data_IF_184234617563
#
_entry.id   IF_184234617563
#
_cell.length_a   1.000
_cell.length_b   1.000
_cell.length_c   1.000
_cell.angle_alpha   90.00
_cell.angle_beta   90.00
_cell.angle_gamma   90.00
#
_symmetry.space_group_name_H-M   'P 1'
#
loop_
_entity.id
_entity.type
_entity.pdbx_description
1 polymer ?
#
# COMPACT_ATOMS: atom_id res chain seq x y z
N UNK A 1 14.76 7.98 31.28
CA UNK A 1 15.90 7.57 30.36
C UNK A 1 16.08 6.07 31.60
N UNK A 2 16.86 6.63 32.56
CA UNK A 2 17.41 5.33 33.79
C UNK A 2 16.78 4.31 33.76
N UNK A 3 15.40 4.35 34.22
CA UNK A 3 14.62 3.23 33.93
C UNK A 3 14.43 2.09 32.43
N UNK A 4 14.47 3.02 31.42
CA UNK A 4 14.92 2.60 29.96
C UNK A 4 16.32 1.92 29.81
N UNK A 5 17.17 2.52 30.48
CA UNK A 5 18.57 1.59 30.06
C UNK A 5 18.46 0.59 30.89
N UNK A 6 17.75 0.65 31.98
CA UNK A 6 17.49 -0.89 33.43
C UNK A 6 17.21 -1.67 32.53
N UNK A 7 15.98 -1.61 31.44
CA UNK A 7 15.56 -2.55 30.58
C UNK A 7 16.13 -3.76 30.06
N UNK A 8 17.26 -2.66 29.55
CA UNK A 8 18.47 -3.92 29.12
C UNK A 8 19.33 -4.73 29.44
N UNK A 9 19.45 -4.27 31.00
CA UNK A 9 19.76 -5.42 31.73
C UNK A 9 18.81 -6.85 32.12
N UNK A 10 17.88 -6.81 31.64
CA UNK A 10 16.78 -7.75 32.01
C UNK A 10 16.33 -8.54 33.36
N UNK A 11 16.74 -7.65 34.50
CA UNK A 11 16.64 -7.89 35.66
C UNK A 11 15.03 -8.46 36.85
N UNK A 12 14.48 -8.09 35.66
CA UNK A 12 12.72 -8.35 35.58
C UNK A 12 12.08 -8.37 34.37
N UNK A 13 11.45 -8.98 34.29
CA UNK A 13 10.27 -9.25 33.00
C UNK A 13 9.76 -8.05 32.58
N UNK A 14 9.41 -7.65 31.15
CA UNK A 14 8.86 -6.43 31.33
C UNK A 14 7.75 -7.19 29.94
N UNK A 15 6.48 -6.10 29.82
CA UNK A 15 5.65 -6.49 28.81
C UNK A 15 5.94 -5.10 27.53
N UNK A 16 6.13 -6.48 26.23
CA UNK A 16 5.87 -4.76 25.02
C UNK A 16 4.88 -5.09 24.56
N UNK A 17 4.59 -3.84 24.17
CA UNK A 17 2.88 -3.81 23.62
C UNK A 17 2.88 -3.02 22.24
N UNK A 18 2.81 -4.22 21.54
CA UNK A 18 3.04 -3.07 19.97
C UNK A 18 1.46 -2.82 19.14
N UNK A 19 1.31 -1.65 18.99
CA UNK A 19 0.04 -1.89 18.39
C UNK A 19 0.03 -1.04 17.09
N UNK A 20 -0.09 -2.07 16.00
CA UNK A 20 -0.15 -1.21 14.71
C UNK A 20 -1.47 -1.19 13.84
N UNK A 21 -2.27 -0.56 13.31
CA UNK A 21 -3.32 -0.54 12.66
C UNK A 21 -3.26 -1.17 11.46
N UNK A 22 -2.03 -0.74 10.62
CA UNK A 22 -1.92 -0.99 9.09
C UNK A 22 -1.31 -2.89 9.11
N UNK A 23 -1.43 -3.34 10.44
CA UNK A 23 -0.78 -5.13 10.34
C UNK A 23 0.56 -5.45 9.51
N UNK A 24 1.63 -4.09 9.48
CA UNK A 24 2.80 -4.68 8.99
C UNK A 24 3.80 -4.66 9.90
N UNK A 25 3.76 -4.35 10.98
CA UNK A 25 4.57 -4.82 12.50
C UNK A 25 4.68 -5.98 12.45
N UNK A 26 5.95 -6.39 12.90
CA UNK A 26 6.16 -8.00 13.06
C UNK A 26 7.13 -8.23 14.32
N UNK A 27 6.84 -9.36 14.74
CA UNK A 27 7.66 -9.57 15.70
C UNK A 27 7.94 -10.84 15.71
N UNK A 28 9.45 -11.49 15.76
CA UNK A 28 10.20 -12.50 15.58
C UNK A 28 9.72 -13.57 16.42
N UNK A 29 9.83 -14.79 15.88
CA UNK A 29 9.63 -16.19 17.19
C UNK A 29 10.63 -16.67 16.88
N UNK A 30 11.65 -16.96 18.27
CA UNK A 30 12.61 -17.43 17.63
C UNK A 30 12.56 -19.14 18.11
N UNK A 31 11.68 -19.63 18.29
CA UNK A 31 11.07 -20.40 18.28
C UNK A 31 10.42 -21.36 17.47
N UNK A 32 10.31 -20.84 15.91
CA UNK A 32 9.62 -20.98 14.79
C UNK A 32 10.79 -22.20 14.23
N UNK A 33 9.71 -23.55 13.79
CA UNK A 33 8.25 -23.40 13.93
C UNK A 33 7.36 -23.99 14.85
N UNK A 34 8.01 -24.24 16.16
CA UNK A 34 7.15 -24.34 17.52
C UNK A 34 6.41 -22.75 17.73
N UNK A 35 5.59 -23.62 18.73
CA UNK A 35 4.35 -21.90 19.23
C UNK A 35 5.42 -21.04 20.25
N UNK A 36 5.70 -20.05 20.26
CA UNK A 36 6.03 -19.34 21.61
C UNK A 36 4.85 -19.07 22.26
N UNK A 37 5.03 -18.89 23.65
CA UNK A 37 4.11 -18.81 24.87
C UNK A 37 4.18 -17.48 25.07
N UNK A 38 5.36 -16.96 25.41
CA UNK A 38 5.71 -15.36 25.51
C UNK A 38 4.95 -14.63 24.79
N UNK A 39 4.61 -14.86 23.56
CA UNK A 39 3.79 -14.09 22.50
C UNK A 39 2.81 -14.19 22.18
N UNK A 40 1.78 -13.25 22.32
CA UNK A 40 0.61 -13.07 22.25
C UNK A 40 0.60 -11.76 20.93
N UNK A 41 -0.57 -12.32 19.75
CA UNK A 41 -0.59 -11.86 18.46
C UNK A 41 -2.38 -11.70 18.89
N UNK A 42 -2.74 -10.94 18.37
CA UNK A 42 -4.31 -10.10 18.41
C UNK A 42 -4.53 -9.36 17.20
N UNK A 43 -5.34 -9.93 16.45
CA UNK A 43 -6.69 -9.19 15.39
C UNK A 43 -7.30 -8.20 16.03
N UNK A 44 -7.50 -7.04 15.64
CA UNK A 44 -8.96 -6.33 15.39
C UNK A 44 -8.87 -5.71 14.56
N UNK A 45 -10.96 -5.40 14.39
CA UNK A 45 -10.63 -4.55 12.54
C UNK A 45 -10.30 -2.86 13.23
N UNK A 46 -9.39 -2.17 12.27
CA UNK A 46 -9.55 -0.66 12.82
C UNK A 46 -10.87 0.04 13.24
N UNK A 47 -10.63 1.19 13.46
CA UNK A 47 -11.49 1.85 13.50
C UNK A 47 -11.77 3.12 12.45
N UNK A 48 -12.44 3.71 12.16
CA UNK A 48 -12.66 4.52 11.18
C UNK A 48 -11.94 6.16 11.56
N UNK A 49 -11.33 6.60 12.80
CA UNK A 49 -9.90 7.08 12.73
C UNK A 49 -8.37 6.41 12.52
N UNK A 50 -8.38 5.30 12.43
CA UNK A 50 -7.56 3.96 12.17
C UNK A 50 -7.38 4.45 10.79
N UNK A 51 -8.51 4.11 10.04
CA UNK A 51 -8.70 3.71 8.56
C UNK A 51 -8.68 5.58 7.80
N UNK A 52 -8.76 6.38 8.26
CA UNK A 52 -8.53 7.87 8.11
C UNK A 52 -7.06 8.05 8.01
N UNK A 53 -6.42 8.01 9.36
CA UNK A 53 -4.56 7.98 9.12
C UNK A 53 -3.98 6.90 8.39
N UNK A 54 -3.84 5.80 7.80
CA UNK A 54 -3.89 5.02 6.59
C UNK A 54 -4.12 4.73 5.36
N UNK A 55 -4.83 6.65 5.53
CA UNK A 55 -5.46 7.06 4.31
C UNK A 55 -6.26 5.89 3.58
N UNK A 56 -6.92 5.04 4.06
CA UNK A 56 -8.13 3.85 3.56
C UNK A 56 -9.12 4.14 3.32
N UNK A 57 -9.64 5.45 3.46
CA UNK A 57 -11.09 6.29 3.83
C UNK A 57 -11.54 5.72 2.03
N UNK A 58 -12.99 4.92 2.19
CA UNK A 58 -13.44 4.76 0.92
C UNK A 58 -14.12 6.61 0.57
N UNK A 59 -13.74 6.70 -0.24
CA UNK A 59 -14.35 8.14 -1.02
C UNK A 59 -15.99 6.93 -1.66
N UNK A 60 -16.97 7.92 -1.28
CA UNK A 60 -18.64 7.40 -1.67
C UNK A 60 -18.40 6.38 -3.25
N UNK A 61 -19.19 5.76 -3.96
CA UNK A 61 -18.66 4.48 -4.72
C UNK A 61 -18.80 5.44 -5.87
N UNK A 62 -17.43 5.41 -6.12
CA UNK A 62 -16.92 5.89 -7.23
C UNK A 62 -15.30 4.74 -7.94
N UNK A 63 -15.78 3.75 -8.59
CA UNK A 63 -14.80 2.78 -9.34
C UNK A 63 -13.82 2.28 -8.42
N UNK A 64 -13.73 0.84 -8.33
CA UNK A 64 -12.83 -0.34 -8.40
C UNK A 64 -11.51 0.04 -8.46
N UNK A 65 -10.87 -0.63 -7.90
CA UNK A 65 -9.26 -0.62 -7.38
C UNK A 65 -8.36 0.11 -8.40
N UNK A 66 -7.39 0.68 -7.38
CA UNK A 66 -6.42 1.29 -8.18
C UNK A 66 -5.38 -0.06 -8.54
N UNK A 67 -5.78 -0.07 -10.07
CA UNK A 67 -4.59 -0.93 -11.29
C UNK A 67 -3.86 0.75 -11.22
N UNK A 68 -2.79 0.44 -11.56
CA UNK A 68 -2.11 1.54 -11.94
C UNK A 68 -2.76 2.12 -13.22
N UNK A 69 -3.51 3.51 -13.44
CA UNK A 69 -4.53 4.10 -14.32
C UNK A 69 -3.81 4.62 -15.43
N UNK A 70 -3.29 3.59 -16.16
CA UNK A 70 -2.40 3.45 -17.36
C UNK A 70 -2.94 4.30 -18.63
N UNK A 71 -4.45 4.60 -18.59
CA UNK A 71 -5.17 4.81 -19.65
C UNK A 71 -5.61 6.35 -19.78
N UNK A 72 -4.23 7.19 -18.88
CA UNK A 72 -4.26 8.38 -18.59
C UNK A 72 -2.63 8.50 -19.73
N UNK A 73 -2.17 8.07 -19.63
CA UNK A 73 -0.56 7.97 -20.19
C UNK A 73 -0.63 8.29 -21.66
N UNK A 74 0.01 8.83 -22.33
CA UNK A 74 0.17 8.88 -23.81
C UNK A 74 1.57 8.50 -24.11
N UNK A 75 1.65 7.88 -25.51
CA UNK A 75 2.98 7.10 -25.69
C UNK A 75 3.48 7.76 -27.38
N UNK A 76 4.52 8.43 -26.77
CA UNK A 76 4.57 9.37 -27.87
C UNK A 76 5.87 9.32 -28.68
N UNK A 77 5.83 9.34 -30.19
CA UNK A 77 7.09 8.58 -30.67
C UNK A 77 6.91 9.21 -32.55
N UNK A 78 8.34 9.79 -32.53
CA UNK A 78 8.65 10.33 -33.86
C UNK A 78 8.48 8.97 -35.18
N UNK A 79 7.85 9.73 -36.37
CA UNK A 79 7.12 9.42 -37.03
C UNK A 79 7.24 10.42 -38.15
N UNK A 80 6.97 10.39 -39.58
CA UNK A 80 6.50 11.40 -40.64
C UNK A 80 5.05 11.61 -41.07
N UNK A 81 4.65 12.96 -40.97
CA UNK A 81 3.44 13.23 -41.19
C UNK A 81 2.83 12.17 -42.51
N UNK A 82 1.68 11.90 -42.47
CA UNK A 82 0.98 11.34 -43.69
C UNK A 82 0.86 12.03 -44.83
N UNK A 83 0.50 13.47 -44.24
CA UNK A 83 -0.02 14.02 -45.69
C UNK A 83 1.38 14.94 -46.11
N UNK A 84 2.10 15.89 -45.29
CA UNK A 84 3.53 15.94 -45.88
C UNK A 84 4.60 15.25 -45.56
N UNK A 85 4.79 14.65 -44.99
CA UNK A 85 6.14 13.94 -45.04
C UNK A 85 7.08 14.25 -44.06
N UNK A 86 6.91 14.92 -43.18
CA UNK A 86 7.85 16.66 -42.41
C UNK A 86 7.85 15.06 -41.30
N UNK A 87 8.87 15.41 -40.72
CA UNK A 87 9.07 14.35 -39.33
C UNK A 87 7.87 15.20 -38.73
N UNK A 88 7.74 14.44 -37.40
CA UNK A 88 6.37 15.03 -36.72
C UNK A 88 6.75 13.80 -35.47
N UNK A 89 5.98 14.19 -34.31
CA UNK A 89 5.54 13.35 -33.00
C UNK A 89 4.10 12.85 -33.06
N UNK A 90 4.01 11.95 -32.85
CA UNK A 90 2.59 11.49 -32.75
C UNK A 90 2.44 10.74 -31.43
N UNK A 91 1.17 11.52 -30.72
CA UNK A 91 0.56 11.06 -29.21
C UNK A 91 0.04 10.32 -29.74
N UNK A 92 -0.15 8.82 -29.03
CA UNK A 92 -1.04 7.88 -28.87
C UNK A 92 -1.76 7.32 -27.48
N UNK A 93 -2.73 7.21 -27.00
CA UNK A 93 -3.79 7.53 -26.34
C UNK A 93 -4.74 6.20 -26.78
N UNK A 94 -4.29 4.90 -25.76
CA UNK A 94 -5.18 3.95 -25.99
C UNK A 94 -6.48 3.92 -25.01
N UNK A 95 -7.49 4.28 -25.78
CA UNK A 95 -8.98 4.20 -25.29
C UNK A 95 -9.82 3.09 -25.42
N UNK A 96 -9.62 2.10 -24.63
CA UNK A 96 -10.68 1.32 -24.30
C UNK A 96 -12.13 2.27 -23.79
N UNK A 97 -12.73 2.16 -25.14
CA UNK A 97 -14.51 2.60 -24.94
C UNK A 97 -15.13 1.50 -24.13
N UNK A 98 -15.29 1.60 -22.74
CA UNK A 98 -16.28 0.69 -21.67
C UNK A 98 -17.66 0.25 -22.38
N UNK A 99 -17.86 1.49 -22.93
CA UNK A 99 -19.67 1.07 -23.74
C UNK A 99 -19.73 1.70 -25.06
N UNK A 100 -19.26 1.29 -26.06
CA UNK A 100 -19.06 1.79 -27.58
C UNK A 100 -20.44 1.24 -28.42
N UNK A 101 -21.30 0.75 -27.85
CA UNK A 101 -22.51 -0.04 -28.41
C UNK A 101 -23.50 -0.32 -27.42
N UNK A 102 -23.81 0.75 -27.08
CA UNK A 102 -25.84 1.37 -26.79
C UNK A 102 -26.21 1.98 -27.27
#
# INVERSE_FOLDING_TARGET
IVKLKELKQVASPFTLIIDDPSGNSFVENPHAPQKDDALVITHYNRTRQQEEMLGLQEEAPAEKPEEEDLRNEVLQFSTNCPECNAPAQTNMKLMVVLFAWK
#
